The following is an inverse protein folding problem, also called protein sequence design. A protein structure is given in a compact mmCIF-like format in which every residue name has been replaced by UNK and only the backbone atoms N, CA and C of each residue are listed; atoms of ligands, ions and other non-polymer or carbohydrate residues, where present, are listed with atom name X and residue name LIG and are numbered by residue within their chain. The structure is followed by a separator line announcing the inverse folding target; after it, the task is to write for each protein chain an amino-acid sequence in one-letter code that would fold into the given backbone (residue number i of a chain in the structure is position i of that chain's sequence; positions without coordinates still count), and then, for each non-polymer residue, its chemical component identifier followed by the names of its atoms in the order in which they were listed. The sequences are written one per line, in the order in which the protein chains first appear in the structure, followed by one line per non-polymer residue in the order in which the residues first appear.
data_IF_325734202020
#
_entry.id   IF_325734202020
#
_cell.length_a   1.000
_cell.length_b   1.000
_cell.length_c   1.000
_cell.angle_alpha   90.00
_cell.angle_beta   90.00
_cell.angle_gamma   90.00
#
_symmetry.space_group_name_H-M   'P 1'
#
loop_
_entity.id
_entity.type
_entity.pdbx_description
1 polymer ?
#
# COMPACT_ATOMS: atom_id res chain seq x y z
N UNK A 1 -25.19 15.58 -23.17
CA UNK A 1 -23.60 15.22 -23.50
C UNK A 1 -22.90 14.61 -22.68
N UNK A 2 -22.82 13.02 -23.19
CA UNK A 2 -22.33 12.20 -22.46
C UNK A 2 -21.07 12.63 -22.10
N UNK A 3 -20.56 12.73 -21.52
CA UNK A 3 -18.91 12.65 -21.14
C UNK A 3 -18.28 11.01 -21.32
N UNK A 4 -17.23 10.76 -22.20
CA UNK A 4 -16.69 10.22 -22.17
C UNK A 4 -15.14 10.25 -21.64
N UNK A 5 -14.76 9.25 -20.88
CA UNK A 5 -15.06 8.01 -20.52
C UNK A 5 -16.03 8.53 -19.07
N UNK A 6 -17.18 7.39 -19.05
CA UNK A 6 -18.58 7.85 -18.29
C UNK A 6 -17.72 7.73 -16.88
N UNK A 7 -18.83 8.24 -15.67
CA UNK A 7 -18.23 8.56 -14.36
C UNK A 7 -17.78 7.42 -13.61
N UNK A 8 -16.79 7.20 -12.96
CA UNK A 8 -16.29 6.28 -12.27
C UNK A 8 -15.24 4.68 -13.84
N UNK A 9 -15.06 5.41 -14.94
CA UNK A 9 -14.21 5.10 -16.08
C UNK A 9 -13.02 4.84 -16.46
N UNK A 10 -12.79 6.28 -15.36
CA UNK A 10 -11.26 6.52 -16.04
C UNK A 10 -10.00 5.58 -16.17
N UNK A 11 -9.34 5.86 -17.28
CA UNK A 11 -8.49 4.60 -17.46
C UNK A 11 -7.23 4.90 -16.51
N UNK A 12 -6.48 3.90 -16.58
CA UNK A 12 -5.44 4.25 -16.15
C UNK A 12 -4.08 4.56 -17.14
N UNK A 13 -3.47 5.84 -16.59
CA UNK A 13 -1.92 6.07 -17.20
C UNK A 13 -0.64 4.92 -17.49
N UNK A 14 -0.16 5.33 -18.33
CA UNK A 14 0.82 4.02 -18.96
C UNK A 14 1.40 4.11 -17.43
N UNK A 15 2.05 5.01 -16.73
CA UNK A 15 3.03 4.48 -15.20
C UNK A 15 2.27 3.71 -14.61
N UNK A 16 0.98 4.16 -14.16
CA UNK A 16 0.17 3.17 -13.42
C UNK A 16 -0.26 1.92 -14.25
N UNK A 17 -0.44 1.23 -15.13
CA UNK A 17 -0.52 0.04 -15.69
C UNK A 17 1.10 -0.62 -15.96
N UNK A 18 2.12 0.21 -15.93
CA UNK A 18 3.34 -0.15 -15.94
C UNK A 18 3.96 -0.94 -14.07
N UNK A 19 2.83 -0.18 -13.13
CA UNK A 19 3.02 -0.50 -12.15
C UNK A 19 2.43 -1.93 -11.41
N UNK A 20 1.09 -2.12 -12.50
CA UNK A 20 0.64 -3.10 -11.95
C UNK A 20 1.36 -4.67 -11.93
N UNK A 21 1.26 -5.39 -11.05
CA UNK A 21 1.56 -7.24 -11.48
C UNK A 21 0.94 -7.69 -12.27
N UNK A 22 2.34 -8.20 -13.07
CA UNK A 22 2.11 -9.79 -14.41
C UNK A 22 0.85 -10.14 -13.63
N UNK A 23 0.58 -10.79 -12.55
CA UNK A 23 -0.64 -11.59 -12.07
C UNK A 23 -1.90 -10.90 -12.00
N UNK A 24 -2.09 -9.46 -11.34
CA UNK A 24 -3.02 -8.50 -12.03
C UNK A 24 -3.66 -7.90 -13.19
N UNK A 25 -2.25 -7.74 -13.89
CA UNK A 25 -2.78 -7.59 -15.23
C UNK A 25 -3.40 -9.07 -16.15
N UNK A 26 -2.80 -9.74 -15.44
CA UNK A 26 -3.67 -11.24 -16.19
C UNK A 26 -4.82 -11.41 -16.02
N UNK A 27 -5.37 -11.42 -14.60
CA UNK A 27 -6.57 -11.32 -14.01
C UNK A 27 -7.35 -10.07 -14.63
N UNK A 28 -7.12 -9.06 -14.48
CA UNK A 28 -8.38 -7.63 -15.45
C UNK A 28 -7.32 -7.34 -16.46
N UNK A 29 -7.84 -7.24 -17.15
CA UNK A 29 -7.55 -7.05 -18.82
C UNK A 29 -7.67 -5.22 -18.80
N UNK A 30 -8.49 -4.75 -18.60
CA UNK A 30 -8.78 -3.35 -18.57
C UNK A 30 -9.43 -2.82 -17.35
N UNK A 31 -8.76 -2.97 -16.59
CA UNK A 31 -9.38 -2.40 -15.03
C UNK A 31 -9.43 -0.91 -15.32
N UNK A 32 -10.07 -0.07 -14.97
CA UNK A 32 -10.42 1.37 -14.31
C UNK A 32 -10.11 1.72 -13.14
N UNK A 33 -10.04 3.11 -12.73
CA UNK A 33 -9.35 3.50 -11.67
C UNK A 33 -10.31 2.86 -9.99
N UNK A 34 -12.05 3.02 -10.71
CA UNK A 34 -13.09 2.64 -9.74
C UNK A 34 -12.52 1.29 -9.17
N UNK A 35 -12.71 0.35 -10.69
CA UNK A 35 -12.49 -1.20 -10.28
C UNK A 35 -11.37 -1.42 -9.51
N UNK A 36 -10.14 -0.62 -9.49
CA UNK A 36 -8.80 -1.12 -8.46
C UNK A 36 -9.27 -0.42 -7.25
N UNK A 37 -10.07 0.54 -7.23
CA UNK A 37 -10.00 1.13 -6.15
C UNK A 37 -10.86 0.36 -4.70
N UNK A 38 -11.96 -0.83 -5.49
CA UNK A 38 -13.18 -1.09 -4.91
C UNK A 38 -12.13 -2.84 -4.58
N UNK A 39 -11.00 -3.27 -5.14
CA UNK A 39 -10.41 -4.18 -5.04
C UNK A 39 -9.33 -3.92 -3.58
N UNK A 40 -8.61 -2.62 -3.69
CA UNK A 40 -7.50 -2.20 -3.05
C UNK A 40 -8.46 -2.16 -1.54
N UNK A 41 -9.84 -1.62 -1.79
CA UNK A 41 -10.70 -1.53 -0.50
C UNK A 41 -11.16 -2.97 0.25
N UNK A 42 -11.55 -3.96 -0.33
CA UNK A 42 -11.83 -5.36 -0.28
C UNK A 42 -10.51 -6.24 0.34
N UNK A 43 -9.56 -5.77 -0.08
CA UNK A 43 -8.25 -6.42 0.48
C UNK A 43 -7.93 -5.18 1.79
N UNK A 44 -7.92 -4.19 2.25
CA UNK A 44 -7.82 -3.10 3.28
C UNK A 44 -8.40 -3.69 4.09
N UNK A 45 -10.06 -3.86 4.20
CA UNK A 45 -10.87 -4.55 4.94
C UNK A 45 -10.31 -5.99 5.69
N UNK A 46 -10.33 -7.00 4.34
CA UNK A 46 -9.45 -8.25 5.28
C UNK A 46 -8.66 -7.84 5.89
N UNK A 47 -6.95 -7.16 5.58
CA UNK A 47 -6.59 -7.08 6.44
C UNK A 47 -6.49 -6.68 7.56
N UNK A 48 -7.39 -5.20 7.64
CA UNK A 48 -7.69 -4.77 9.21
C UNK A 48 -8.38 -5.63 9.80
N UNK A 49 -9.18 -6.38 9.44
CA UNK A 49 -10.49 -7.60 10.47
C UNK A 49 -9.09 -8.88 11.01
N UNK A 50 -8.18 -9.09 10.07
CA UNK A 50 -7.23 -10.01 10.80
C UNK A 50 -6.15 -9.19 11.89
N UNK A 51 -5.63 -8.17 11.41
CA UNK A 51 -4.84 -7.15 12.13
C UNK A 51 -5.46 -7.10 14.03
N UNK A 52 -6.48 -6.55 13.68
CA UNK A 52 -7.49 -6.09 15.02
C UNK A 52 -7.82 -7.76 15.48
N UNK A 53 -8.19 -8.61 14.93
CA UNK A 53 -7.66 -9.97 15.50
C UNK A 53 -6.89 -10.18 16.98
N UNK A 54 -5.39 -9.79 15.52
CA UNK A 54 -4.64 -10.35 16.15
C UNK A 54 -3.91 -9.22 17.20
N UNK A 55 -4.15 -7.81 17.04
CA UNK A 55 -4.12 -6.98 19.12
C UNK A 55 -4.18 -7.75 19.54
N UNK A 56 -6.18 -7.38 19.30
CA UNK A 56 -6.97 -8.30 20.56
C UNK A 56 -6.34 -9.34 21.12
N UNK A 57 -5.70 -10.73 20.48
CA UNK A 57 -5.80 -11.34 21.18
C UNK A 57 -4.35 -11.67 21.61
N UNK A 58 -3.65 -10.54 21.40
CA UNK A 58 -1.67 -10.15 21.93
C UNK A 58 -1.28 -10.51 21.21
N UNK A 59 -1.38 -11.24 19.95
CA UNK A 59 -0.52 -12.04 18.92
C UNK A 59 0.74 -10.93 17.89
N UNK A 60 0.07 -9.57 18.36
CA UNK A 60 0.54 -8.73 17.53
C UNK A 60 0.21 -7.36 18.83
N UNK A 61 1.60 -7.13 19.19
CA UNK A 61 2.00 -6.14 20.20
C UNK A 61 2.82 -4.45 19.36
N UNK A 62 2.51 -3.69 20.48
CA UNK A 62 3.20 -2.86 20.18
C UNK A 62 4.75 -2.32 19.22
N UNK A 63 5.36 -3.33 19.94
CA UNK A 63 6.61 -3.42 19.54
C UNK A 63 6.81 -4.15 18.07
N UNK A 64 5.74 -5.11 18.13
CA UNK A 64 5.95 -5.49 16.58
C UNK A 64 4.95 -4.71 15.88
N UNK A 65 4.29 -3.65 16.13
CA UNK A 65 3.45 -2.72 15.04
C UNK A 65 4.54 -1.63 14.64
N UNK A 66 5.38 -1.04 15.70
CA UNK A 66 6.45 0.23 15.69
C UNK A 66 7.58 -0.50 15.15
N UNK A 67 7.92 -1.44 14.03
CA UNK A 67 9.19 -2.11 13.17
C UNK A 67 8.60 -1.57 11.83
N UNK A 68 9.88 -1.10 11.47
CA UNK A 68 10.46 -1.19 9.84
C UNK A 68 9.48 -2.28 8.83
N UNK A 69 9.91 -3.42 9.79
CA UNK A 69 9.40 -4.64 9.01
C UNK A 69 7.88 -4.96 9.41
N UNK A 70 7.43 -4.66 10.37
CA UNK A 70 5.83 -4.46 10.17
C UNK A 70 5.27 -3.72 9.29
N UNK A 71 6.21 -2.63 9.46
CA UNK A 71 5.36 -1.85 8.07
C UNK A 71 5.31 -1.88 6.35
N UNK A 72 6.64 -2.30 6.58
CA UNK A 72 6.77 -2.86 4.98
C UNK A 72 5.76 -4.16 4.74
N UNK A 73 6.01 -5.36 5.39
CA UNK A 73 4.91 -6.12 5.69
C UNK A 73 3.58 -5.59 5.48
N UNK A 74 2.83 -5.21 6.16
CA UNK A 74 1.10 -4.60 5.81
C UNK A 74 1.37 -3.89 5.12
N UNK A 75 2.34 -3.04 4.25
CA UNK A 75 2.04 -2.25 2.84
C UNK A 75 2.07 -3.21 1.32
N UNK A 76 3.29 -4.53 2.15
CA UNK A 76 2.75 -5.11 1.14
C UNK A 76 1.43 -6.54 0.91
N UNK A 77 1.06 -6.42 2.48
CA UNK A 77 -0.40 -7.01 2.45
C UNK A 77 -1.39 -6.56 1.95
N UNK A 78 -1.13 -5.19 1.78
CA UNK A 78 -2.82 -4.49 1.44
C UNK A 78 -2.42 -3.87 -0.38
N UNK A 79 -1.72 -4.20 -1.13
CA UNK A 79 -1.18 -3.62 -2.05
C UNK A 79 -0.20 -4.84 -2.85
N UNK A 80 0.22 -5.75 -2.52
CA UNK A 80 1.65 -6.45 -3.38
C UNK A 80 0.56 -7.20 -4.08
N UNK A 81 -0.88 -7.58 -4.13
CA UNK A 81 -1.60 -8.13 -5.45
C UNK A 81 -1.52 -7.33 -6.58
N UNK A 82 -1.93 -6.57 -6.37
CA UNK A 82 -2.15 -5.08 -7.48
C UNK A 82 -1.13 -4.49 -8.27
N UNK A 83 0.21 -4.00 -7.12
CA UNK A 83 1.26 -3.30 -7.25
C UNK A 83 2.46 -3.50 -6.90
N UNK A 84 3.57 -3.61 -8.12
CA UNK A 84 5.17 -4.29 -8.13
C UNK A 84 5.88 -3.71 -7.26
N UNK A 85 5.43 -2.31 -6.61
CA UNK A 85 6.14 -1.71 -5.32
C UNK A 85 5.85 -1.94 -4.06
N UNK A 86 4.80 -2.71 -3.91
CA UNK A 86 4.43 -2.75 -2.63
C UNK A 86 5.27 -3.75 -1.58
N UNK A 87 5.83 -2.75 -0.34
CA UNK A 87 6.36 -3.18 0.46
C UNK A 87 8.03 -2.91 0.24
N UNK A 88 8.08 -2.11 -0.75
CA UNK A 88 9.19 -1.62 -0.86
C UNK A 88 9.17 0.45 -0.41
N UNK A 89 10.21 0.64 -0.44
CA UNK A 89 10.25 2.21 -0.22
C UNK A 89 10.89 3.12 -1.37
N UNK A 90 10.28 4.01 -1.61
CA UNK A 90 10.04 4.87 -2.57
C UNK A 90 11.71 5.11 -3.12
N UNK A 91 12.23 5.30 -3.99
CA UNK A 91 13.59 4.79 -4.74
C UNK A 91 13.46 6.69 -5.77
N UNK A 92 12.33 7.28 -5.93
CA UNK A 92 12.15 8.63 -6.89
C UNK A 92 12.35 9.85 -5.71
N UNK A 93 12.90 10.93 -5.56
CA UNK A 93 12.75 11.87 -4.73
C UNK A 93 10.96 12.50 -5.42
N UNK A 94 10.90 13.00 -4.41
CA UNK A 94 9.24 13.96 -4.47
C UNK A 94 9.81 14.84 -3.64
N UNK A 95 8.49 16.24 -3.87
CA UNK A 95 8.76 17.38 -3.69
C UNK A 95 8.34 17.23 -1.91
N UNK A 96 7.85 16.22 -1.62
CA UNK A 96 7.69 16.41 0.23
C UNK A 96 7.86 15.18 0.79
N UNK A 97 8.18 15.22 1.51
CA UNK A 97 8.84 14.41 2.79
C UNK A 97 10.49 13.90 2.92
N UNK A 98 11.10 13.16 3.24
CA UNK A 98 12.18 13.32 3.52
C UNK A 98 13.37 12.92 2.06
N UNK A 99 14.65 12.73 2.01
CA UNK A 99 15.01 11.87 0.58
C UNK A 99 14.97 10.47 0.82
N UNK A 100 14.74 9.88 -0.58
CA UNK A 100 14.18 8.82 -0.55
C UNK A 100 15.31 7.51 0.01
N UNK A 101 16.53 7.83 -0.11
CA UNK A 101 17.78 7.22 0.94
C UNK A 101 17.86 7.26 2.39
N UNK A 102 17.16 8.30 3.08
CA UNK A 102 16.85 8.75 4.22
C UNK A 102 15.47 7.62 5.28
N UNK A 103 14.34 7.56 4.56
CA UNK A 103 13.28 6.97 4.47
C UNK A 103 13.64 6.01 5.42
N UNK A 104 14.12 4.74 5.62
CA UNK A 104 14.16 3.75 6.04
C UNK A 104 14.89 4.08 7.83
N UNK A 105 15.79 5.27 7.73
CA UNK A 105 16.54 5.45 8.68
C UNK A 105 15.65 6.60 9.42
N UNK A 106 14.68 7.30 8.68
CA UNK A 106 13.90 8.28 9.65
C UNK A 106 12.39 7.20 10.09
N UNK A 107 12.24 6.30 8.96
CA UNK A 107 11.06 5.52 10.11
C UNK A 107 11.50 4.80 11.36
N UNK A 108 12.90 4.35 11.22
CA UNK A 108 13.34 3.85 12.29
C UNK A 108 13.31 4.65 14.01
N UNK A 109 13.83 5.44 13.40
CA UNK A 109 14.28 6.92 14.77
C UNK A 109 12.91 7.16 15.26
N UNK A 110 11.54 7.37 13.68
CA UNK A 110 10.54 8.04 14.53
C UNK A 110 9.78 6.44 15.73
N UNK A 111 9.95 5.32 14.91
CA UNK A 111 9.69 4.50 15.68
C UNK A 111 10.09 4.25 17.28
N UNK A 112 11.46 4.38 17.29
CA UNK A 112 11.94 4.06 18.30
C UNK A 112 11.42 5.03 19.09
N UNK A 113 11.59 6.38 18.36
CA UNK A 113 10.87 7.70 19.68
C UNK A 113 9.37 7.58 19.89
N UNK A 114 8.58 6.98 19.13
CA UNK A 114 7.40 6.64 19.62
C UNK A 114 7.49 5.65 21.02
N UNK A 115 8.26 4.46 21.11
CA UNK A 115 8.42 3.45 21.55
C UNK A 115 8.80 4.10 23.24
N UNK A 116 9.97 5.25 23.01
CA UNK A 116 10.12 5.70 24.40
C UNK A 116 9.59 6.95 24.60
N UNK A 117 8.76 7.73 24.15
CA UNK A 117 8.13 8.92 24.91
C UNK A 117 6.89 8.65 25.26
#
# INVERSE_FOLDING_TARGET
MNFSPDYGKTPLTYDEVSALTPLFRRAQREPDKQSIYQIEQSIENAVGEKLVLAVASGKLGLFDLLSDYFLRRLHSDLYGDIWVWAGKYRTRELNIGVASELIATQVRQTFDNILYR
#
